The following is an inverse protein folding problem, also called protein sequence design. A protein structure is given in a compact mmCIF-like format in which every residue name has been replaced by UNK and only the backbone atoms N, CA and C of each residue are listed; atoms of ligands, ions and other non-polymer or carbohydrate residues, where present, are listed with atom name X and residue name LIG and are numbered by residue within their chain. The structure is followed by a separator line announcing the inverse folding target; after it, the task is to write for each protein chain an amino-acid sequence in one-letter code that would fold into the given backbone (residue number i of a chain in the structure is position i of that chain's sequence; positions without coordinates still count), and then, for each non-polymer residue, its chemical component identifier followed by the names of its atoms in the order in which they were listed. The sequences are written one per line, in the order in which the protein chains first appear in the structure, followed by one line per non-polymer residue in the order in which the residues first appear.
data_IF_793825833644
#
_entry.id   IF_793825833644
#
_cell.length_a   1.000
_cell.length_b   1.000
_cell.length_c   1.000
_cell.angle_alpha   90.00
_cell.angle_beta   90.00
_cell.angle_gamma   90.00
#
_symmetry.space_group_name_H-M   'P 1'
#
loop_
_entity.id
_entity.type
_entity.pdbx_description
1 polymer ?
#
# COMPACT_ATOMS: atom_id res chain seq x y z
N UNK A 1 -23.13 16.41 16.91
CA UNK A 1 -23.58 14.74 15.79
C UNK A 1 -22.72 13.63 15.96
N UNK A 2 -21.47 14.02 15.38
CA UNK A 2 -20.10 13.11 15.29
C UNK A 2 -19.46 12.84 16.72
N UNK A 3 -18.64 14.21 16.82
CA UNK A 3 -18.43 14.69 18.18
C UNK A 3 -19.22 14.43 19.37
N UNK A 4 -20.38 14.61 19.80
CA UNK A 4 -21.22 14.28 20.60
C UNK A 4 -21.38 12.28 21.00
N UNK A 5 -21.10 12.31 19.88
CA UNK A 5 -21.31 10.65 19.83
C UNK A 5 -19.97 9.80 20.20
N UNK A 6 -19.03 10.36 20.47
CA UNK A 6 -17.70 9.54 20.54
C UNK A 6 -17.25 10.36 21.42
N UNK A 7 -17.64 11.55 21.98
CA UNK A 7 -17.39 12.13 23.17
C UNK A 7 -16.25 12.79 23.23
N UNK A 8 -15.67 13.15 21.75
CA UNK A 8 -14.50 13.82 21.53
C UNK A 8 -14.83 15.37 21.38
N UNK A 9 -13.89 16.40 21.50
CA UNK A 9 -14.22 17.80 20.66
C UNK A 9 -13.90 17.54 19.34
N UNK A 10 -14.54 18.27 18.32
CA UNK A 10 -14.45 18.56 16.47
C UNK A 10 -13.23 18.63 16.56
N UNK A 11 -12.18 19.23 16.71
CA UNK A 11 -11.22 19.48 16.38
C UNK A 11 -10.12 17.95 16.45
N UNK A 12 -10.32 17.34 17.47
CA UNK A 12 -9.80 15.93 17.40
C UNK A 12 -10.31 14.76 16.86
N UNK A 13 -11.67 15.05 16.58
CA UNK A 13 -12.19 14.04 15.71
C UNK A 13 -11.74 14.57 13.88
N UNK A 14 -11.47 15.91 13.94
CA UNK A 14 -11.22 16.82 12.62
C UNK A 14 -9.50 15.74 12.16
N UNK A 15 -8.86 15.88 13.05
CA UNK A 15 -7.22 15.57 13.19
C UNK A 15 -7.22 14.02 12.58
N UNK A 16 -7.88 13.48 13.56
CA UNK A 16 -7.67 12.14 13.61
C UNK A 16 -8.44 11.57 11.76
N UNK A 17 -9.24 11.86 11.36
CA UNK A 17 -9.89 11.85 9.89
C UNK A 17 -8.60 12.48 9.04
N UNK A 18 -8.13 13.61 9.07
CA UNK A 18 -7.21 14.08 8.25
C UNK A 18 -5.96 12.95 8.32
N UNK A 19 -5.15 12.62 9.47
CA UNK A 19 -3.94 11.64 9.61
C UNK A 19 -5.02 10.03 9.04
N UNK A 20 -6.29 9.84 9.11
CA UNK A 20 -6.53 8.53 8.16
C UNK A 20 -6.54 8.67 6.90
N UNK A 21 -6.90 9.60 6.57
CA UNK A 21 -6.87 10.04 4.74
C UNK A 21 -5.68 10.10 4.48
N UNK A 22 -4.87 10.96 5.50
CA UNK A 22 -3.50 10.73 4.42
C UNK A 22 -2.47 9.92 4.33
N UNK A 23 -2.74 9.28 5.19
CA UNK A 23 -2.21 7.61 5.40
C UNK A 23 -2.63 6.40 4.31
N UNK A 24 -4.08 6.90 4.07
CA UNK A 24 -4.65 6.25 3.37
C UNK A 24 -4.46 6.22 1.66
N UNK A 25 -4.22 8.10 1.42
CA UNK A 25 -3.67 8.33 0.12
C UNK A 25 -2.13 8.42 0.12
N UNK A 26 -1.45 7.70 1.30
CA UNK A 26 -0.12 7.96 0.48
C UNK A 26 0.21 6.63 0.87
N UNK A 27 -0.68 5.44 0.90
CA UNK A 27 -1.00 3.89 0.29
C UNK A 27 -0.82 4.12 -0.83
N UNK A 28 -2.33 4.30 -1.59
CA UNK A 28 -2.67 4.49 -3.29
C UNK A 28 -1.80 5.12 -3.97
N UNK A 29 -1.03 5.82 -3.44
CA UNK A 29 -0.20 6.54 -4.16
C UNK A 29 1.12 6.19 -4.76
N UNK A 30 1.94 5.42 -3.54
CA UNK A 30 2.86 4.31 -3.35
C UNK A 30 2.46 2.84 -3.86
N UNK A 31 1.49 2.25 -4.00
CA UNK A 31 0.58 1.59 -5.15
C UNK A 31 0.56 1.43 -6.52
N UNK A 32 0.36 2.60 -6.47
CA UNK A 32 0.21 3.39 -8.16
C UNK A 32 1.45 3.01 -8.97
N UNK A 33 2.67 3.88 -7.90
CA UNK A 33 3.96 4.15 -8.13
C UNK A 33 4.74 2.88 -8.77
N UNK A 34 4.42 1.58 -7.91
CA UNK A 34 4.94 0.44 -7.70
C UNK A 34 4.26 -0.03 -9.08
N UNK A 35 2.57 -0.09 -9.25
CA UNK A 35 2.06 -1.03 -10.84
C UNK A 35 3.22 0.17 -11.48
N UNK A 36 3.53 1.03 -11.87
CA UNK A 36 4.28 1.79 -13.04
C UNK A 36 5.51 1.21 -12.65
N UNK A 37 5.85 0.83 -11.91
CA UNK A 37 7.71 -0.24 -11.65
C UNK A 37 8.35 0.79 -11.44
N UNK A 38 8.19 2.40 -10.65
CA UNK A 38 8.70 2.92 -10.66
C UNK A 38 9.61 2.86 -9.32
N UNK A 39 8.89 2.16 -8.45
CA UNK A 39 9.63 1.83 -7.28
C UNK A 39 9.25 0.44 -6.74
N UNK A 40 10.22 -0.50 -5.97
CA UNK A 40 9.72 -1.79 -5.75
C UNK A 40 8.76 -1.95 -4.19
N UNK A 41 8.32 -3.20 -4.36
CA UNK A 41 6.94 -3.22 -3.31
C UNK A 41 7.99 -3.23 -1.88
N UNK A 42 8.94 -3.44 -1.72
CA UNK A 42 9.72 -2.88 -0.47
C UNK A 42 10.01 -1.35 0.04
N UNK A 43 10.16 -0.28 -1.33
CA UNK A 43 9.96 0.23 -1.07
C UNK A 43 8.85 1.65 -0.62
N UNK A 44 7.84 0.71 -1.57
CA UNK A 44 6.39 1.33 -1.03
C UNK A 44 6.29 0.78 0.65
N UNK A 45 6.52 -0.31 0.93
CA UNK A 45 6.56 -0.50 2.59
C UNK A 45 7.23 0.48 3.45
N UNK A 46 8.62 1.26 3.08
CA UNK A 46 9.17 2.00 3.90
C UNK A 46 8.11 3.25 3.31
N UNK A 47 8.08 3.50 2.34
CA UNK A 47 7.37 4.83 2.67
C UNK A 47 6.14 4.81 3.30
N UNK A 48 5.29 4.15 3.61
CA UNK A 48 3.99 3.86 4.05
C UNK A 48 4.27 3.31 5.44
N UNK A 49 5.40 3.58 5.29
CA UNK A 49 5.95 3.00 7.43
C UNK A 49 5.28 2.03 7.61
N UNK A 50 5.14 0.77 6.62
CA UNK A 50 4.27 -0.54 6.69
C UNK A 50 5.58 -1.62 7.04
N UNK A 51 5.21 -2.64 7.38
CA UNK A 51 5.95 -4.21 7.19
C UNK A 51 5.84 -4.35 5.51
N UNK A 52 6.69 -5.48 5.42
CA UNK A 52 6.66 -5.98 3.98
C UNK A 52 5.53 -7.02 3.48
N UNK A 53 4.65 -7.53 4.83
CA UNK A 53 2.93 -7.74 4.49
C UNK A 53 2.38 -7.36 4.40
N UNK A 54 2.16 -6.01 5.67
CA UNK A 54 1.30 -5.35 5.60
C UNK A 54 1.12 -4.59 3.61
N UNK A 55 1.96 -4.27 3.25
CA UNK A 55 1.93 -3.87 2.41
C UNK A 55 1.40 -4.67 0.88
N UNK A 56 2.07 -6.02 1.20
CA UNK A 56 1.21 -7.19 0.60
C UNK A 56 -0.14 -7.19 0.32
N UNK A 57 -0.22 -7.00 1.68
CA UNK A 57 -2.48 -7.22 1.82
C UNK A 57 -2.88 -5.86 1.15
N UNK A 58 -2.42 -4.50 1.71
CA UNK A 58 -2.88 -3.65 0.73
C UNK A 58 -2.64 -3.90 -0.95
N UNK A 59 -1.84 -4.14 -1.44
CA UNK A 59 -1.49 -4.37 -2.86
C UNK A 59 -2.63 -5.47 -3.26
N UNK A 60 -3.24 -6.45 -2.29
CA UNK A 60 -4.30 -7.87 -2.93
C UNK A 60 -5.25 -6.98 -2.77
N UNK A 61 -5.79 -5.88 -1.35
CA UNK A 61 -7.41 -5.42 -1.30
C UNK A 61 -7.03 -4.45 -2.77
N UNK A 62 -6.36 -3.70 -2.65
CA UNK A 62 -6.27 -2.78 -4.03
C UNK A 62 -6.36 -3.61 -5.61
N UNK A 63 -6.11 -4.61 -5.49
CA UNK A 63 -6.37 -5.73 -6.84
C UNK A 63 -4.86 -4.77 -7.60
N UNK A 64 -4.36 -4.71 -7.62
CA UNK A 64 -2.80 -3.52 -8.40
C UNK A 64 -2.46 -4.69 -9.02
N UNK A 65 -1.85 -4.35 -10.51
CA UNK A 65 -1.21 -5.21 -11.35
C UNK A 65 0.26 -5.53 -10.88
N UNK A 66 0.66 -6.59 -9.73
CA UNK A 66 2.17 -6.87 -10.00
C UNK A 66 2.01 -6.91 -10.97
N UNK A 67 3.76 -6.52 -11.45
CA UNK A 67 4.45 -6.26 -12.87
C UNK A 67 5.61 -7.34 -12.42
N UNK A 68 4.68 -8.54 -12.98
CA UNK A 68 5.45 -9.77 -13.46
C UNK A 68 5.58 -10.30 -15.02
N UNK A 69 6.44 -10.11 -15.40
CA UNK A 69 6.12 -10.13 -16.93
C UNK A 69 6.83 -12.21 -17.74
N UNK A 70 6.41 -11.95 -18.72
CA UNK A 70 6.65 -13.49 -19.22
C UNK A 70 7.82 -13.71 -19.14
N UNK A 71 8.70 -12.64 -19.41
CA UNK A 71 10.03 -12.98 -19.15
C UNK A 71 11.00 -13.20 -17.73
N UNK A 72 9.80 -12.82 -17.17
CA UNK A 72 10.52 -13.03 -15.89
C UNK A 72 9.82 -14.53 -15.20
N UNK A 73 8.88 -14.80 -15.59
CA UNK A 73 8.36 -16.28 -15.44
C UNK A 73 9.69 -17.66 -16.04
N UNK A 74 9.78 -16.99 -17.53
CA UNK A 74 10.97 -17.72 -18.22
C UNK A 74 12.11 -18.05 -17.47
N UNK A 75 12.50 -16.92 -16.63
CA UNK A 75 13.93 -16.94 -15.91
C UNK A 75 13.57 -18.12 -14.74
N UNK A 76 12.63 -17.74 -13.93
CA UNK A 76 11.94 -18.70 -13.00
C UNK A 76 12.07 -20.01 -13.23
N UNK A 77 11.46 -20.54 -14.81
CA UNK A 77 11.45 -22.04 -14.64
C UNK A 77 12.34 -22.51 -15.22
N UNK A 78 13.66 -21.62 -15.51
CA UNK A 78 15.08 -22.26 -15.86
C UNK A 78 15.85 -22.52 -15.02
N UNK A 79 15.21 -21.74 -13.59
CA UNK A 79 16.02 -22.58 -12.62
C UNK A 79 15.42 -23.23 -11.66
N UNK A 80 14.46 -24.44 -12.72
CA UNK A 80 14.00 -25.59 -11.39
C UNK A 80 14.50 -26.34 -12.37
N UNK A 81 14.86 -26.26 -13.45
CA UNK A 81 15.48 -27.56 -14.65
C UNK A 81 17.30 -28.22 -14.31
N UNK A 82 17.53 -27.09 -13.12
CA UNK A 82 19.10 -27.27 -12.51
C UNK A 82 19.62 -28.27 -11.38
#
# INVERSE_FOLDING_TARGET
KIAEKEGMDRSTILRRFLIKSANKWLIEKSLKDYEEGRITLRQAAKVCNLSLWEIIDEVKKGNIHVPYTLEDLQEDLRGLDE
#
